data_IF_672265366291
#
_entry.id   IF_672265366291
#
_cell.length_a   1.000
_cell.length_b   1.000
_cell.length_c   1.000
_cell.angle_alpha   90.00
_cell.angle_beta   90.00
_cell.angle_gamma   90.00
#
_symmetry.space_group_name_H-M   'P 1'
#
loop_
_entity.id
_entity.type
_entity.pdbx_description
1 polymer ?
#
# COMPACT_ATOMS: atom_id res chain seq x y z
N UNK A 1 10.03 -7.09 12.34
CA UNK A 1 9.64 -5.97 13.34
C UNK A 1 9.66 -5.79 14.41
N UNK A 2 10.26 -5.74 15.56
CA UNK A 2 10.17 -6.10 16.68
C UNK A 2 9.37 -4.91 17.75
N UNK A 3 9.03 -4.17 17.29
CA UNK A 3 8.41 -2.95 17.70
C UNK A 3 7.17 -2.49 17.23
N UNK A 4 6.05 -2.09 17.98
CA UNK A 4 5.52 -1.30 17.47
C UNK A 4 5.19 0.35 16.49
N UNK A 5 5.21 0.64 15.46
CA UNK A 5 5.17 1.44 14.49
C UNK A 5 4.17 2.02 13.76
N UNK A 6 4.28 3.13 13.75
CA UNK A 6 3.40 3.35 12.51
C UNK A 6 3.55 2.91 11.04
N UNK A 7 2.47 1.95 10.77
CA UNK A 7 2.88 1.37 9.23
C UNK A 7 1.86 2.55 8.47
N UNK A 8 2.65 2.48 6.96
CA UNK A 8 1.67 3.55 5.97
C UNK A 8 2.19 2.35 4.69
N UNK A 9 1.00 2.16 4.18
CA UNK A 9 1.03 0.92 3.22
C UNK A 9 0.28 1.70 1.93
N UNK A 10 0.69 2.05 0.75
CA UNK A 10 0.07 2.85 -0.33
C UNK A 10 0.28 2.14 -1.37
N UNK A 11 -0.32 2.75 -2.44
CA UNK A 11 -0.66 2.09 -3.94
C UNK A 11 -0.42 3.59 -4.59
N UNK A 12 -0.05 3.57 -5.57
CA UNK A 12 0.58 4.37 -6.82
C UNK A 12 0.88 4.09 -8.07
N UNK A 13 0.33 5.28 -9.08
CA UNK A 13 0.12 4.62 -10.58
C UNK A 13 1.59 4.17 -11.04
N UNK A 14 2.04 4.70 -12.15
CA UNK A 14 3.16 4.68 -13.04
C UNK A 14 3.32 6.22 -12.81
N UNK A 15 3.08 7.33 -12.46
CA UNK A 15 2.91 8.80 -12.32
C UNK A 15 3.73 8.79 -10.97
N UNK A 16 3.97 8.01 -10.02
CA UNK A 16 3.85 8.16 -8.96
C UNK A 16 3.09 8.72 -7.42
N UNK A 17 1.54 9.02 -8.43
CA UNK A 17 0.38 9.41 -8.02
C UNK A 17 -0.22 8.67 -6.54
N UNK A 18 -0.54 9.01 -5.63
CA UNK A 18 -1.02 8.08 -4.56
C UNK A 18 -2.46 7.36 -4.91
N UNK A 19 -2.83 6.58 -5.37
CA UNK A 19 -4.58 5.73 -5.84
C UNK A 19 -5.05 5.74 -4.53
N UNK A 20 -4.51 4.69 -3.74
CA UNK A 20 -4.95 4.37 -2.49
C UNK A 20 -3.90 4.05 -1.08
N UNK A 21 -4.53 4.41 0.07
CA UNK A 21 -3.97 4.37 0.93
C UNK A 21 -4.59 2.89 1.48
N UNK A 22 -3.34 2.31 2.21
CA UNK A 22 -3.91 0.39 2.46
C UNK A 22 -4.13 0.96 4.04
N UNK A 23 -2.91 1.19 4.53
CA UNK A 23 -2.94 1.45 6.01
C UNK A 23 -2.26 2.45 6.21
N UNK A 24 -2.25 2.95 7.45
CA UNK A 24 -1.81 4.35 7.81
C UNK A 24 -2.25 4.69 9.26
N UNK A 25 -2.11 3.89 10.03
CA UNK A 25 -1.82 3.66 11.83
C UNK A 25 -0.88 2.80 12.14
N UNK A 26 -0.57 3.22 13.86
CA UNK A 26 -0.27 1.98 14.29
C UNK A 26 -0.29 0.58 14.79
N UNK A 27 0.41 -0.06 14.40
CA UNK A 27 0.07 -1.33 14.64
C UNK A 27 1.40 -2.61 15.05
N UNK A 28 0.90 -3.47 15.93
CA UNK A 28 1.85 -4.14 16.94
C UNK A 28 2.55 -4.78 16.06
N UNK A 29 4.03 -5.47 16.78
CA UNK A 29 4.86 -6.17 15.94
C UNK A 29 4.27 -7.58 15.86
N UNK A 30 4.63 -8.05 14.69
CA UNK A 30 3.67 -9.18 13.28
C UNK A 30 3.75 -9.11 12.21
N UNK A 31 3.26 -9.97 11.75
CA UNK A 31 2.57 -10.42 10.35
C UNK A 31 1.35 -9.51 10.37
N UNK A 32 1.15 -8.87 9.44
CA UNK A 32 0.04 -8.16 8.57
C UNK A 32 -0.01 -8.15 7.10
N UNK A 33 -1.31 -8.40 6.78
CA UNK A 33 -1.78 -8.95 5.64
C UNK A 33 -2.16 -7.75 5.08
N UNK A 34 -2.65 -7.03 3.95
CA UNK A 34 -3.25 -6.28 2.98
C UNK A 34 -3.93 -6.80 1.67
N UNK A 35 -5.19 -6.67 1.45
CA UNK A 35 -5.52 -6.79 0.45
C UNK A 35 -6.53 -5.38 -0.47
N UNK A 36 -5.88 -5.29 -1.61
CA UNK A 36 -6.52 -3.68 -2.65
C UNK A 36 -7.38 -4.62 -3.13
N UNK A 37 -8.40 -4.10 -3.23
CA UNK A 37 -9.81 -3.96 -3.52
C UNK A 37 -9.72 -3.53 -5.26
N UNK A 38 -8.51 -3.06 -5.68
CA UNK A 38 -8.31 -2.12 -7.08
C UNK A 38 -9.08 -0.74 -7.14
N UNK A 39 -9.88 -0.22 -6.13
CA UNK A 39 -10.25 0.87 -6.14
C UNK A 39 -9.34 2.00 -5.37
N UNK A 40 -9.68 3.23 -5.98
CA UNK A 40 -8.53 4.71 -5.36
C UNK A 40 -9.67 4.70 -3.83
N UNK A 41 -8.85 5.54 -3.17
CA UNK A 41 -9.79 6.25 -2.42
C UNK A 41 -11.12 7.00 -2.50
N UNK A 42 -11.73 7.29 -3.65
CA UNK A 42 -12.83 8.00 -4.06
C UNK A 42 -13.92 6.44 -3.64
N UNK A 43 -13.20 5.23 -3.84
CA UNK A 43 -14.34 3.99 -4.27
C UNK A 43 -14.28 3.51 -5.70
N UNK A 44 -13.64 4.31 -6.55
CA UNK A 44 -13.76 4.05 -7.59
C UNK A 44 -12.68 2.85 -8.21
N UNK A 45 -13.26 1.90 -9.40
CA UNK A 45 -12.29 1.23 -9.92
C UNK A 45 -11.07 2.22 -10.70
N UNK A 46 -9.90 1.18 -10.19
CA UNK A 46 -8.91 1.66 -11.39
C UNK A 46 -8.79 1.16 -12.27
N UNK A 47 -8.07 1.54 -13.88
CA UNK A 47 -7.55 0.75 -15.04
C UNK A 47 -6.85 -0.32 -14.40
N UNK A 48 -6.59 -1.79 -14.95
CA UNK A 48 -5.57 -2.88 -14.63
C UNK A 48 -4.39 -2.41 -15.24
N UNK A 49 -3.43 -3.31 -14.73
CA UNK A 49 -1.97 -3.08 -15.32
C UNK A 49 -0.86 -2.59 -14.10
N UNK A 50 0.12 -1.83 -14.30
CA UNK A 50 1.19 -2.08 -13.39
C UNK A 50 0.79 -0.88 -12.43
N UNK A 51 1.05 -0.69 -11.66
CA UNK A 51 1.04 -0.05 -9.95
C UNK A 51 2.26 -0.47 -9.20
N UNK A 52 2.86 0.36 -8.53
CA UNK A 52 3.69 0.30 -7.16
C UNK A 52 2.82 0.26 -5.55
N UNK A 53 3.40 -0.28 -4.50
CA UNK A 53 3.35 -0.47 -3.95
C UNK A 53 4.38 0.11 -2.88
N UNK A 54 4.03 0.98 -1.95
CA UNK A 54 5.38 1.45 -0.40
C UNK A 54 4.64 0.94 0.86
N UNK A 55 5.74 0.38 1.63
CA UNK A 55 5.13 -0.21 2.98
C UNK A 55 6.37 0.87 3.56
N UNK A 56 5.95 2.07 4.78
CA UNK A 56 6.83 2.32 5.44
C UNK A 56 6.39 1.83 7.11
N UNK A 57 7.46 1.53 7.85
CA UNK A 57 7.24 1.65 9.15
C UNK A 57 8.24 1.70 9.93
N UNK A 58 8.39 2.78 10.64
CA UNK A 58 9.80 3.21 11.31
C UNK A 58 10.57 3.90 10.35
N UNK A 59 11.69 3.49 10.59
CA UNK A 59 13.23 3.30 9.28
C UNK A 59 13.11 2.52 8.31
N UNK A 60 12.16 1.52 8.35
CA UNK A 60 12.20 0.85 7.26
C UNK A 60 11.15 1.12 5.88
N UNK A 61 11.66 0.99 5.36
CA UNK A 61 10.46 1.50 3.77
C UNK A 61 11.09 0.97 2.65
N UNK A 62 9.68 -0.04 1.75
CA UNK A 62 9.83 -1.10 0.42
C UNK A 62 9.40 -0.61 -0.17
N UNK A 63 9.53 -0.34 -1.74
CA UNK A 63 8.59 -0.27 -2.64
C UNK A 63 8.81 -1.40 -3.48
N UNK A 64 7.26 -2.46 -3.95
CA UNK A 64 7.20 -3.43 -4.86
C UNK A 64 6.26 -2.93 -6.19
N UNK A 65 6.77 -3.59 -7.27
CA UNK A 65 5.69 -2.96 -8.01
C UNK A 65 4.58 -4.74 -8.41
N UNK A 66 3.07 -4.28 -8.81
CA UNK A 66 2.27 -5.47 -8.67
C UNK A 66 1.37 -4.81 -10.02
N UNK A 67 0.78 -6.21 -10.24
CA UNK A 67 -0.05 -6.07 -11.89
C UNK A 67 -1.81 -6.19 -11.11
N UNK A 68 -2.13 -5.26 -11.39
CA UNK A 68 -3.84 -5.36 -10.83
C UNK A 68 -4.36 -6.01 -12.16
N UNK A 69 -4.86 -7.52 -12.00
CA UNK A 69 -5.71 -7.83 -13.09
C UNK A 69 -6.89 -7.83 -12.76
N UNK A 70 -8.34 -7.26 -13.94
CA UNK A 70 -9.14 -7.54 -13.62
C UNK A 70 -9.87 -9.15 -13.19
#
# INVERSE_FOLDING_TARGET
MAKNSHVKIAVYNTMGKIVKTLANEYQTAGFRSVKWDGKNNNKQKVSTGLYFYSIQSGEFSSTKKMILLD
#
